data_IF_804390398382
#
_entry.id   IF_804390398382
#
_cell.length_a   1.000
_cell.length_b   1.000
_cell.length_c   1.000
_cell.angle_alpha   90.00
_cell.angle_beta   90.00
_cell.angle_gamma   90.00
#
_symmetry.space_group_name_H-M   'P 1'
#
loop_
_entity.id
_entity.type
_entity.pdbx_description
1 polymer ?
#
# COMPACT_ATOMS: atom_id res chain seq x y z
N UNK A 1 -12.85 34.33 -13.58
CA UNK A 1 -13.86 33.21 -13.76
C UNK A 1 -13.03 32.61 -12.37
N UNK A 2 -14.85 31.82 -11.62
CA UNK A 2 -13.74 31.37 -10.37
C UNK A 2 -13.33 30.22 -10.29
N UNK A 3 -12.06 30.48 -9.58
CA UNK A 3 -10.86 29.06 -9.88
C UNK A 3 -11.91 27.58 -9.35
N UNK A 4 -12.46 26.79 -10.18
CA UNK A 4 -13.58 26.09 -8.87
C UNK A 4 -12.53 24.76 -8.06
N UNK A 5 -12.87 24.71 -6.85
CA UNK A 5 -11.74 24.55 -5.62
C UNK A 5 -11.95 22.75 -6.44
N UNK A 6 -10.92 22.04 -6.41
CA UNK A 6 -11.48 21.12 -6.23
C UNK A 6 -12.14 19.75 -5.35
N UNK A 7 -13.29 19.76 -5.25
CA UNK A 7 -13.91 19.73 -3.98
C UNK A 7 -13.59 17.96 -3.14
N UNK A 8 -12.08 17.71 -3.60
CA UNK A 8 -11.97 16.82 -3.23
C UNK A 8 -10.78 17.37 -1.84
N UNK A 9 -10.06 17.77 -2.10
CA UNK A 9 -9.26 18.69 -1.10
C UNK A 9 -9.35 17.91 0.32
N UNK A 10 -10.43 18.14 0.78
CA UNK A 10 -10.79 17.58 2.13
C UNK A 10 -11.06 16.28 2.23
N UNK A 11 -11.28 15.99 1.18
CA UNK A 11 -11.48 13.90 1.47
C UNK A 11 -10.25 13.69 2.32
N UNK A 12 -10.68 12.22 2.78
CA UNK A 12 -9.42 11.01 2.97
C UNK A 12 -8.81 10.41 1.97
N UNK A 13 -7.32 10.62 2.25
CA UNK A 13 -6.72 9.95 1.10
C UNK A 13 -6.42 8.64 0.79
N UNK A 14 -5.99 7.96 -0.20
CA UNK A 14 -5.83 7.03 -0.53
C UNK A 14 -4.26 7.34 -1.41
N UNK A 15 -3.72 6.69 -0.90
CA UNK A 15 -2.13 6.62 -2.03
C UNK A 15 -2.10 5.54 -2.32
N UNK A 16 -1.92 5.39 -4.04
CA UNK A 16 -1.59 4.68 -4.90
C UNK A 16 -0.62 4.17 -5.41
N UNK A 17 -0.15 2.92 -5.78
CA UNK A 17 0.95 2.78 -5.98
C UNK A 17 0.97 1.71 -7.11
N UNK A 18 1.26 1.80 -8.28
CA UNK A 18 1.41 1.30 -9.18
C UNK A 18 1.98 -0.42 -9.60
N UNK A 19 1.82 -0.72 -10.69
CA UNK A 19 2.92 -1.89 -10.51
C UNK A 19 4.02 -2.00 -11.24
N UNK A 20 4.81 -2.71 -11.37
CA UNK A 20 6.03 -2.77 -11.93
C UNK A 20 6.03 -3.11 -13.56
N UNK A 21 6.89 -2.19 -14.17
CA UNK A 21 6.67 -1.92 -15.78
C UNK A 21 5.66 -1.09 -16.04
N UNK A 22 5.20 -0.10 -15.49
CA UNK A 22 3.80 0.64 -15.76
C UNK A 22 3.94 2.31 -14.77
N UNK A 23 3.49 3.39 -14.67
CA UNK A 23 3.49 4.88 -13.77
C UNK A 23 2.60 5.06 -13.00
N UNK A 24 2.28 6.17 -13.10
CA UNK A 24 1.69 6.89 -11.91
C UNK A 24 0.32 7.38 -12.78
N UNK A 25 0.62 7.31 -14.09
CA UNK A 25 -0.57 8.17 -15.18
C UNK A 25 -1.46 7.33 -15.67
N UNK A 26 -0.23 5.85 -15.46
CA UNK A 26 -1.02 4.73 -16.64
C UNK A 26 -1.97 3.64 -15.37
N UNK A 27 -1.43 3.93 -14.44
CA UNK A 27 -2.14 3.59 -13.19
C UNK A 27 -3.62 4.56 -12.49
N UNK A 28 -3.38 6.12 -12.81
CA UNK A 28 -4.77 6.90 -12.66
C UNK A 28 -5.67 6.35 -13.33
N UNK A 29 -4.97 5.93 -15.04
CA UNK A 29 -6.35 5.11 -15.49
C UNK A 29 -7.09 4.06 -15.26
N UNK A 30 -5.96 3.12 -14.78
CA UNK A 30 -6.40 1.78 -14.59
C UNK A 30 -7.70 1.56 -13.74
N UNK A 31 -7.29 2.78 -12.78
CA UNK A 31 -7.98 3.08 -11.47
C UNK A 31 -9.24 3.73 -11.54
N UNK A 32 -9.56 4.50 -12.93
CA UNK A 32 -10.85 5.52 -13.07
C UNK A 32 -11.93 4.80 -12.24
N UNK A 33 -12.50 3.62 -12.78
CA UNK A 33 -13.74 3.12 -12.39
C UNK A 33 -13.70 3.61 -11.04
N UNK A 34 -12.43 2.56 -10.32
CA UNK A 34 -12.79 2.98 -9.04
C UNK A 34 -12.49 4.36 -8.07
N UNK A 35 -11.92 5.49 -8.59
CA UNK A 35 -11.79 6.52 -8.03
C UNK A 35 -13.13 7.44 -8.68
N UNK A 36 -14.16 7.32 -9.54
CA UNK A 36 -15.10 7.54 -9.85
C UNK A 36 -16.05 6.89 -9.04
N UNK A 37 -16.23 5.97 -8.84
CA UNK A 37 -17.58 5.48 -7.93
C UNK A 37 -17.27 5.88 -6.53
N UNK A 38 -15.81 6.26 -5.90
CA UNK A 38 -15.28 7.00 -4.56
C UNK A 38 -15.30 8.53 -4.09
N UNK A 39 -15.35 8.76 -5.68
CA UNK A 39 -15.15 10.44 -5.71
C UNK A 39 -15.66 11.22 -4.88
N UNK A 40 -16.94 11.22 -4.44
CA UNK A 40 -17.70 11.97 -3.02
C UNK A 40 -16.94 11.12 -1.99
N UNK A 41 -16.03 10.17 -1.52
CA UNK A 41 -15.70 9.67 -0.44
C UNK A 41 -14.21 10.13 -0.20
N UNK A 42 -13.38 9.95 -0.97
CA UNK A 42 -11.87 10.40 -1.31
C UNK A 42 -11.18 10.72 -2.40
N UNK A 43 -9.98 11.21 -1.97
CA UNK A 43 -9.35 11.70 -2.72
C UNK A 43 -8.33 10.71 -3.06
N UNK A 44 -7.98 10.49 -4.25
CA UNK A 44 -6.78 9.64 -4.97
C UNK A 44 -5.59 10.03 -5.38
N UNK A 45 -4.15 9.68 -4.85
CA UNK A 45 -3.02 9.97 -4.76
C UNK A 45 -2.01 9.12 -5.42
N UNK A 46 -1.45 9.72 -6.59
CA UNK A 46 -0.43 8.10 -7.44
C UNK A 46 0.95 8.96 -6.76
N UNK A 47 1.29 7.86 -6.83
CA UNK A 47 3.10 7.45 -6.23
C UNK A 47 3.54 7.44 -7.86
N UNK A 48 4.75 7.64 -8.13
CA UNK A 48 5.80 7.46 -9.69
C UNK A 48 6.62 6.86 -8.59
N UNK A 49 6.83 5.69 -8.90
CA UNK A 49 7.76 4.49 -8.69
C UNK A 49 9.92 5.40 -8.69
N UNK A 50 10.14 5.21 -8.47
CA UNK A 50 12.10 5.77 -8.19
C UNK A 50 12.54 5.02 -9.81
N UNK A 51 12.09 3.94 -9.65
CA UNK A 51 13.29 3.46 -10.86
C UNK A 51 12.90 2.94 -11.96
N UNK A 52 13.49 3.22 -13.26
CA UNK A 52 13.39 3.00 -14.55
C UNK A 52 13.08 1.48 -14.82
N UNK A 53 12.05 1.87 -15.39
CA UNK A 53 11.79 -0.06 -16.10
C UNK A 53 11.78 -0.21 -17.83
N UNK A 54 11.96 -1.70 -18.10
CA UNK A 54 11.42 -2.09 -19.45
C UNK A 54 9.28 -2.16 -18.89
N UNK A 55 8.92 -1.61 -20.08
CA UNK A 55 6.84 -2.21 -19.96
C UNK A 55 6.57 -3.54 -19.18
N UNK A 56 5.95 -3.22 -18.53
CA UNK A 56 5.05 -4.63 -18.14
C UNK A 56 4.41 -5.23 -19.50
N UNK A 57 4.27 -6.63 -18.99
CA UNK A 57 3.27 -7.65 -20.02
C UNK A 57 1.91 -7.30 -20.12
N UNK A 58 1.35 -6.52 -21.69
CA UNK A 58 0.43 -6.22 -21.91
C UNK A 58 0.25 -4.63 -21.85
N UNK A 59 1.32 -3.89 -21.21
CA UNK A 59 0.89 -2.48 -21.17
C UNK A 59 1.26 -2.45 -22.49
N UNK A 60 1.76 -2.48 -23.49
CA UNK A 60 2.41 -2.30 -24.72
C UNK A 60 1.56 -1.87 -26.21
N UNK A 61 0.08 -2.97 -25.38
CA UNK A 61 -0.97 -3.08 -26.24
C UNK A 61 -1.59 -1.55 -26.10
N UNK A 62 -1.54 -1.26 -25.14
CA UNK A 62 -2.67 -0.22 -25.26
C UNK A 62 -2.00 1.56 -24.39
N UNK A 63 -0.55 0.92 -24.06
CA UNK A 63 0.27 2.34 -23.24
C UNK A 63 1.33 2.18 -23.73
N UNK A 64 1.98 1.71 -25.04
CA UNK A 64 2.55 2.02 -25.79
C UNK A 64 3.65 3.32 -25.51
N UNK A 65 3.17 4.21 -25.90
CA UNK A 65 3.19 5.89 -25.92
C UNK A 65 3.34 6.32 -24.24
N UNK A 66 2.90 5.85 -23.16
CA UNK A 66 2.69 6.24 -21.84
C UNK A 66 4.01 5.91 -21.17
N UNK A 67 5.25 5.93 -22.09
CA UNK A 67 6.58 5.88 -21.20
C UNK A 67 6.94 7.45 -20.61
N UNK A 68 7.87 7.47 -19.54
CA UNK A 68 9.45 5.95 -19.42
C UNK A 68 8.10 5.18 -17.99
N UNK A 69 8.21 4.27 -18.18
CA UNK A 69 7.88 3.21 -17.31
C UNK A 69 9.05 3.06 -15.81
N UNK A 70 8.10 2.74 -14.54
CA UNK A 70 8.86 2.57 -13.53
C UNK A 70 8.94 1.40 -12.90
N UNK A 71 8.84 1.16 -11.92
CA UNK A 71 9.00 -0.22 -11.04
C UNK A 71 9.80 0.30 -9.45
N UNK A 72 8.94 -0.68 -8.96
CA UNK A 72 9.76 -0.37 -7.08
C UNK A 72 10.86 -1.54 -6.91
N UNK A 73 11.04 -2.58 -7.46
CA UNK A 73 11.40 -3.51 -7.22
C UNK A 73 12.00 -3.89 -8.43
N UNK A 74 13.49 -4.47 -8.33
CA UNK A 74 13.82 -5.27 -9.42
C UNK A 74 13.49 -6.46 -10.07
N UNK A 75 13.19 -6.97 -11.27
CA UNK A 75 12.86 -8.02 -11.52
C UNK A 75 13.88 -9.08 -12.06
N UNK A 76 14.79 -8.54 -12.50
CA UNK A 76 15.99 -9.46 -13.13
C UNK A 76 17.44 -9.10 -13.26
N UNK A 77 18.69 -9.56 -13.46
CA UNK A 77 19.73 -9.34 -13.05
C UNK A 77 20.27 -7.92 -14.28
N UNK A 78 19.62 -7.63 -15.39
CA UNK A 78 19.73 -6.43 -15.93
C UNK A 78 19.36 -4.92 -14.98
N UNK A 79 18.48 -5.25 -14.05
CA UNK A 79 17.92 -3.97 -13.34
C UNK A 79 19.34 -3.58 -12.43
N UNK A 80 19.61 -2.76 -12.57
CA UNK A 80 21.00 -1.93 -11.77
C UNK A 80 20.92 -2.57 -10.44
N UNK A 81 21.82 -2.95 -9.80
CA UNK A 81 22.32 -3.28 -8.34
C UNK A 81 22.25 -2.39 -7.19
N UNK A 82 21.31 -2.19 -6.32
CA UNK A 82 21.01 -1.36 -5.48
C UNK A 82 21.62 -1.77 -3.79
N UNK A 83 22.01 -0.80 -3.31
CA UNK A 83 22.24 -1.37 -1.58
C UNK A 83 20.75 -1.68 -1.11
N UNK A 84 20.40 -2.10 0.13
CA UNK A 84 18.87 -2.05 0.91
C UNK A 84 18.55 -0.65 1.51
N UNK A 85 19.55 -0.05 2.00
CA UNK A 85 19.58 1.26 2.05
C UNK A 85 19.34 2.47 0.87
N UNK A 86 19.60 2.07 0.00
CA UNK A 86 19.49 3.30 -1.19
C UNK A 86 18.05 2.45 -2.03
N UNK A 87 18.09 1.47 -1.87
CA UNK A 87 16.23 1.34 -2.07
C UNK A 87 15.71 1.77 -1.52
N UNK A 88 15.85 1.64 -0.30
CA UNK A 88 14.76 1.97 0.45
C UNK A 88 14.35 3.86 0.97
N UNK A 89 15.33 4.65 0.82
CA UNK A 89 15.55 6.01 0.34
C UNK A 89 14.93 6.36 -0.63
N UNK A 90 15.26 5.78 -1.87
CA UNK A 90 14.45 6.47 -3.00
C UNK A 90 12.96 5.92 -3.01
N UNK A 91 12.54 4.73 -2.20
CA UNK A 91 11.14 4.63 -2.28
C UNK A 91 10.60 5.73 -1.37
N UNK A 92 10.85 6.11 -0.12
CA UNK A 92 11.03 7.16 0.71
C UNK A 92 10.73 8.10 0.11
N UNK A 93 11.90 8.80 -0.58
CA UNK A 93 11.42 10.15 -1.34
C UNK A 93 10.27 10.09 -2.17
N UNK A 94 10.38 9.13 -3.06
CA UNK A 94 8.97 8.81 -4.00
C UNK A 94 7.88 8.92 -3.61
N UNK A 95 7.63 8.62 -2.53
CA UNK A 95 6.25 8.89 -1.38
C UNK A 95 6.07 9.78 -0.69
N UNK A 96 6.96 10.69 0.09
CA UNK A 96 7.19 12.09 0.71
C UNK A 96 6.68 13.04 -0.50
N UNK A 97 7.61 13.12 -1.93
CA UNK A 97 7.22 13.79 -2.78
C UNK A 97 5.97 13.79 -3.15
N UNK A 98 5.28 12.74 -3.64
CA UNK A 98 3.44 12.39 -4.08
C UNK A 98 3.02 13.41 -2.80
N UNK A 99 3.08 12.81 -1.53
CA UNK A 99 2.59 13.54 -0.65
C UNK A 99 2.53 15.04 -0.32
N UNK A 100 3.55 15.16 -0.73
CA UNK A 100 3.91 17.29 -0.51
C UNK A 100 3.19 17.67 -1.79
N UNK A 101 3.62 16.84 -2.84
CA UNK A 101 3.16 17.60 -3.88
C UNK A 101 2.01 17.65 -3.82
N UNK A 102 0.76 16.84 -3.23
CA UNK A 102 -0.90 16.36 -2.73
C UNK A 102 -1.44 17.75 -1.65
N UNK A 103 -0.06 17.88 -0.95
CA UNK A 103 -0.60 19.11 0.24
C UNK A 103 -0.06 20.63 -0.87
N UNK A 104 0.59 20.57 -1.34
CA UNK A 104 1.06 22.16 -1.99
C UNK A 104 -0.26 22.07 -2.61
N UNK A 105 -1.10 21.13 -3.24
CA UNK A 105 -2.55 21.17 -4.14
C UNK A 105 -3.24 21.87 -3.45
N UNK A 106 -3.24 21.74 -1.92
CA UNK A 106 -4.26 22.16 -1.18
C UNK A 106 -4.77 20.94 -0.29
N UNK A 107 -4.63 19.75 -0.56
CA UNK A 107 -5.08 18.50 0.17
C UNK A 107 -5.02 18.12 1.68
N UNK A 108 -5.87 18.30 2.29
CA UNK A 108 -5.78 18.06 3.48
C UNK A 108 -6.47 17.36 4.39
N UNK A 109 -6.72 16.04 3.62
CA UNK A 109 -8.00 15.03 4.20
C UNK A 109 -6.63 14.46 4.83
N UNK A 110 -6.97 13.43 6.09
CA UNK A 110 -6.68 12.13 6.21
C UNK A 110 -5.77 11.37 5.55
N UNK A 111 -4.24 11.07 5.37
CA UNK A 111 -4.22 9.88 4.56
C UNK A 111 -4.74 8.47 5.58
N UNK A 112 -5.06 7.59 4.68
CA UNK A 112 -6.51 6.68 5.34
C UNK A 112 -6.17 5.48 5.00
N UNK A 113 -5.52 5.29 3.39
CA UNK A 113 -5.54 4.32 3.04
C UNK A 113 -4.69 4.08 2.05
N UNK A 114 -3.64 2.74 1.75
CA UNK A 114 -3.13 2.18 0.40
C UNK A 114 -3.62 1.84 -0.66
N UNK A 115 -3.47 1.69 -1.80
CA UNK A 115 -4.29 1.12 -2.61
C UNK A 115 -2.61 0.28 -3.61
N UNK A 116 -2.84 -0.75 -3.79
CA UNK A 116 -1.85 -1.28 -4.99
C UNK A 116 -2.19 -2.44 -5.85
N UNK A 117 -1.17 -2.54 -6.81
CA UNK A 117 -1.78 -3.41 -7.70
C UNK A 117 -0.07 -3.91 -7.91
N UNK A 118 -0.25 -5.34 -7.98
CA UNK A 118 0.98 -6.26 -8.58
C UNK A 118 2.40 -5.81 -7.34
N UNK A 119 3.29 -5.70 -7.99
CA UNK A 119 4.41 -4.62 -7.37
C UNK A 119 4.20 -3.92 -6.11
N UNK A 120 3.00 -2.67 -6.49
CA UNK A 120 2.81 -1.72 -5.88
C UNK A 120 1.77 -2.34 -4.36
N UNK A 121 0.78 -3.53 -5.00
CA UNK A 121 0.29 -3.86 -3.60
C UNK A 121 1.61 -4.80 -2.74
N UNK A 122 2.81 -5.05 -3.05
CA UNK A 122 3.73 -5.73 -2.25
C UNK A 122 4.29 -4.74 -1.48
N UNK A 123 4.72 -3.46 -2.56
CA UNK A 123 5.07 -2.14 -1.42
C UNK A 123 3.48 -1.39 -0.25
N UNK A 124 2.41 -1.55 -0.76
CA UNK A 124 1.18 -1.56 0.17
C UNK A 124 1.81 -2.20 1.49
N UNK A 125 1.84 -3.20 1.51
CA UNK A 125 1.71 -4.22 2.19
C UNK A 125 2.91 -3.88 3.15
N UNK A 126 3.94 -4.07 2.40
CA UNK A 126 5.70 -3.44 2.57
C UNK A 126 5.71 -2.41 4.24
N UNK A 127 4.86 -0.90 3.38
CA UNK A 127 4.44 0.11 4.09
C UNK A 127 4.10 -0.10 5.12
N UNK A 128 2.72 -0.51 5.21
CA UNK A 128 2.04 -1.10 6.34
C UNK A 128 2.44 -1.83 7.43
N UNK A 129 3.01 -2.98 7.12
CA UNK A 129 4.34 -3.77 7.95
C UNK A 129 5.31 -2.63 8.78
N UNK A 130 6.02 -2.16 8.18
CA UNK A 130 6.55 -1.06 8.50
C UNK A 130 6.20 -0.12 9.99
N UNK A 131 4.96 0.94 9.43
CA UNK A 131 4.11 1.42 10.08
C UNK A 131 4.23 0.39 11.38
N UNK A 132 3.31 -0.52 11.60
CA UNK A 132 3.05 -1.22 12.08
C UNK A 132 4.27 -1.76 13.09
N UNK A 133 5.45 -1.82 12.73
CA UNK A 133 6.46 -1.60 13.47
C UNK A 133 7.52 -1.09 14.14
N UNK A 134 7.23 0.29 13.39
CA UNK A 134 7.68 1.44 14.49
C UNK A 134 6.32 2.02 14.95
N UNK A 135 5.39 1.62 14.88
CA UNK A 135 4.14 1.70 16.19
C UNK A 135 4.46 1.10 17.39
N UNK A 136 5.15 -0.56 17.06
CA UNK A 136 4.81 -1.28 17.77
C UNK A 136 6.60 -0.90 18.80
N UNK A 137 7.76 -0.43 18.50
CA UNK A 137 8.78 0.18 19.01
C UNK A 137 8.42 1.49 19.39
N UNK A 138 7.23 2.69 18.89
CA UNK A 138 7.75 3.39 19.54
C UNK A 138 6.27 3.47 21.20
N UNK A 139 5.74 2.29 20.86
CA UNK A 139 4.76 2.47 22.09
C UNK A 139 5.85 1.39 23.40
N UNK A 140 6.81 0.46 22.81
CA UNK A 140 7.76 0.16 23.91
C UNK A 140 8.65 0.87 24.46
N UNK A 141 9.08 1.88 24.17
CA UNK A 141 9.62 2.68 24.23
C UNK A 141 8.97 3.81 25.16
N UNK A 142 7.90 4.24 24.59
CA UNK A 142 6.76 4.90 25.62
C UNK A 142 6.75 4.35 27.30
N UNK A 143 6.65 3.20 27.15
CA UNK A 143 6.17 2.48 28.13
C UNK A 143 7.64 2.24 29.72
N UNK A 144 8.55 2.64 28.97
CA UNK A 144 9.92 1.87 29.74
C UNK A 144 10.14 3.62 30.01
N UNK A 145 9.90 4.78 29.27
CA UNK A 145 10.65 6.15 29.78
C UNK A 145 9.45 7.17 30.33
N UNK A 146 8.66 6.38 30.56
CA UNK A 146 7.24 6.97 31.08
C UNK A 146 6.80 8.23 30.69
N UNK A 147 7.25 9.04 29.56
CA UNK A 147 7.13 9.80 28.55
C UNK A 147 5.66 9.43 27.61
N UNK A 148 4.93 10.38 27.57
CA UNK A 148 3.67 10.69 26.71
C UNK A 148 4.36 9.70 25.37
N UNK A 149 2.78 8.67 25.19
CA UNK A 149 3.04 8.00 24.02
C UNK A 149 2.61 9.24 23.19
N UNK A 150 3.91 8.98 21.96
CA UNK A 150 4.09 9.64 20.70
C UNK A 150 2.77 10.11 20.39
N UNK A 151 1.88 11.18 19.56
CA UNK A 151 0.93 11.32 18.83
C UNK A 151 0.70 9.93 18.13
N UNK A 152 -0.72 9.55 18.38
CA UNK A 152 -1.74 8.59 17.64
C UNK A 152 -1.64 8.53 16.53
N UNK A 153 -1.89 9.98 15.96
CA UNK A 153 -1.60 10.73 14.53
C UNK A 153 0.00 9.62 13.96
N UNK A 154 0.26 9.14 14.43
CA UNK A 154 1.96 7.94 13.95
C UNK A 154 1.43 7.11 12.87
N UNK A 155 0.23 6.12 12.94
CA UNK A 155 -0.60 5.45 12.07
C UNK A 155 -1.53 6.26 10.93
N UNK A 156 -0.75 6.62 9.63
CA UNK A 156 -0.89 7.24 8.38
C UNK A 156 -2.38 6.84 7.79
N UNK A 157 -1.68 5.03 7.64
CA UNK A 157 -2.87 4.50 7.16
C UNK A 157 -3.53 3.28 7.77
N UNK A 158 -5.22 2.94 7.79
CA UNK A 158 -5.79 2.57 8.39
C UNK A 158 -6.24 1.08 7.86
N UNK A 159 -5.81 1.32 6.28
CA UNK A 159 -6.13 -0.10 5.77
C UNK A 159 -5.17 -0.24 4.93
N UNK A 160 -5.01 -1.59 3.65
CA UNK A 160 -4.44 -1.57 2.79
C UNK A 160 -5.58 -2.36 1.52
N UNK A 161 -5.63 -2.08 0.49
CA UNK A 161 -6.29 -2.48 -0.76
C UNK A 161 -5.16 -2.53 -1.76
N UNK A 162 -5.47 -4.45 -1.34
CA UNK A 162 -4.21 -5.17 -2.00
C UNK A 162 -4.54 -6.17 -3.20
N UNK A 163 -4.50 -5.45 -4.68
CA UNK A 163 -4.71 -6.29 -6.29
C UNK A 163 -3.89 -6.88 -6.60
N UNK A 164 -3.74 -8.39 -6.31
CA UNK A 164 -2.71 -9.40 -7.00
C UNK A 164 -1.23 -8.61 -7.19
N UNK A 165 -1.47 -8.70 -5.18
CA UNK A 165 0.02 -8.63 -4.62
C UNK A 165 0.90 -9.95 -4.21
N UNK A 166 2.13 -10.08 -4.30
CA UNK A 166 2.87 -11.28 -4.09
C UNK A 166 3.22 -11.50 -2.67
N UNK A 167 3.39 -12.51 -2.02
CA UNK A 167 3.94 -12.89 -0.70
C UNK A 167 5.57 -12.76 -0.73
N UNK A 168 6.49 -12.98 -0.42
CA UNK A 168 6.43 -12.28 0.81
C UNK A 168 6.20 -10.83 0.51
N UNK A 169 5.85 -9.97 1.96
CA UNK A 169 6.35 -8.03 1.53
C UNK A 169 8.09 -8.14 2.02
N UNK A 170 8.55 -7.07 1.56
CA UNK A 170 9.46 -6.93 1.98
C UNK A 170 9.91 -5.81 2.98
N UNK A 171 11.57 -6.08 3.57
CA UNK A 171 11.95 -4.79 4.80
C UNK A 171 12.06 -3.61 3.81
N UNK A 172 11.40 -2.79 4.80
CA UNK A 172 11.85 -1.42 4.51
C UNK A 172 12.77 -0.64 5.86
N UNK A 173 13.39 -1.89 6.30
CA UNK A 173 13.85 -1.05 7.66
C UNK A 173 15.43 -1.88 7.54
N UNK A 174 16.45 -2.14 6.77
CA UNK A 174 17.21 -3.13 6.43
C UNK A 174 18.57 -3.10 7.66
N UNK A 175 18.57 -2.04 8.51
CA UNK A 175 19.15 -2.43 9.51
C UNK A 175 18.50 -3.07 11.13
N UNK A 176 17.40 -3.40 10.27
CA UNK A 176 16.29 -4.55 11.44
C UNK A 176 16.48 -5.86 11.41
N UNK A 177 17.24 -6.47 12.61
CA UNK A 177 17.38 -8.00 12.57
C UNK A 177 16.46 -8.87 12.73
N UNK A 178 14.85 -8.30 13.41
CA UNK A 178 13.88 -8.70 13.13
C UNK A 178 13.62 -8.98 11.83
N UNK A 179 14.05 -8.49 10.99
CA UNK A 179 13.42 -8.32 9.69
C UNK A 179 14.61 -9.38 8.45
N UNK A 180 15.39 -9.92 9.13
CA UNK A 180 16.38 -10.29 8.62
C UNK A 180 16.37 -11.33 7.57
N UNK A 181 15.18 -12.19 7.31
CA UNK A 181 14.73 -13.15 6.73
C UNK A 181 14.07 -12.89 5.93
N UNK A 182 13.19 -11.71 5.69
CA UNK A 182 12.40 -11.05 4.87
C UNK A 182 13.35 -10.50 3.56
N UNK A 183 13.10 -10.56 2.48
CA UNK A 183 13.74 -10.01 1.18
C UNK A 183 13.74 -8.47 0.99
N UNK A 184 14.73 -8.03 0.89
CA UNK A 184 15.38 -6.53 0.72
C UNK A 184 14.42 -5.65 -0.13
N UNK A 185 14.32 -4.19 0.25
CA UNK A 185 14.06 -3.74 -1.01
C UNK A 185 14.91 -3.23 -2.52
N UNK A 186 16.48 -4.03 -2.20
CA UNK A 186 16.88 -4.13 -2.78
C UNK A 186 17.03 -5.78 -4.02
N UNK A 187 16.04 -6.55 -3.66
CA UNK A 187 16.04 -7.60 -4.06
C UNK A 187 15.40 -7.38 -5.18
N UNK A 188 15.24 -8.90 -5.95
CA UNK A 188 13.65 -9.22 -7.07
C UNK A 188 12.87 -9.12 -6.37
N UNK A 189 11.99 -9.05 -6.85
CA UNK A 189 9.96 -9.36 -6.83
C UNK A 189 9.63 -10.29 -6.32
N UNK A 190 10.57 -11.28 -6.89
CA UNK A 190 10.15 -13.04 -6.71
C UNK A 190 11.15 -13.08 -5.67
N UNK A 191 11.59 -12.96 -5.09
CA UNK A 191 12.85 -13.63 -4.13
C UNK A 191 11.74 -13.65 -2.63
N UNK A 192 12.12 -15.12 -2.37
CA UNK A 192 11.21 -15.28 -1.20
C UNK A 192 11.89 -14.97 0.10
N UNK A 193 10.86 -15.66 1.16
CA UNK A 193 12.02 -15.13 2.55
C UNK A 193 12.87 -16.50 2.71
N UNK A 194 13.97 -15.90 3.64
CA UNK A 194 15.49 -17.15 3.89
C UNK A 194 14.46 -17.75 5.01
N UNK A 195 15.18 -18.83 4.86
CA UNK A 195 15.30 -20.02 5.96
C UNK A 195 15.96 -19.73 6.74
N UNK A 196 15.83 -20.03 8.68
CA UNK A 196 14.24 -20.17 9.17
C UNK A 196 13.34 -18.68 8.83
N UNK A 197 12.16 -18.82 8.28
CA UNK A 197 11.08 -18.02 8.64
C UNK A 197 10.83 -17.46 9.60
N UNK A 198 10.90 -15.88 9.74
CA UNK A 198 10.64 -15.48 11.31
C UNK A 198 9.43 -14.92 11.22
N UNK A 199 8.66 -14.45 11.96
CA UNK A 199 7.43 -14.53 12.68
C UNK A 199 6.60 -12.92 12.19
N UNK A 200 6.87 -12.96 10.90
CA UNK A 200 6.14 -11.79 9.80
C UNK A 200 4.66 -11.53 9.72
N UNK A 201 3.84 -10.77 10.65
CA UNK A 201 2.41 -10.80 10.30
C UNK A 201 1.54 -9.69 10.58
N UNK A 202 1.57 -9.13 9.35
CA UNK A 202 0.72 -7.51 9.30
C UNK A 202 -0.63 -7.89 9.98
N UNK A 203 -1.22 -7.31 10.76
CA UNK A 203 -1.77 -7.29 11.86
C UNK A 203 -3.27 -5.44 10.79
N UNK A 204 -2.44 -5.03 10.69
CA UNK A 204 -3.18 -3.45 9.81
C UNK A 204 -4.07 -4.71 9.25
N UNK A 205 -5.79 -4.03 9.04
CA UNK A 205 -6.63 -3.90 8.20
C UNK A 205 -5.96 -4.50 6.81
N UNK A 206 -6.36 -5.40 5.68
CA UNK A 206 -5.77 -5.61 4.24
C UNK A 206 -7.35 -6.17 3.82
N UNK A 207 -7.04 -5.82 2.64
CA UNK A 207 -8.77 -6.02 1.78
C UNK A 207 -7.69 -6.59 -0.18
N UNK A 208 -8.02 -7.63 0.07
CA UNK A 208 -7.45 -8.47 -1.02
C UNK A 208 -8.48 -8.83 -2.20
N UNK A 209 -7.96 -8.84 -3.65
CA UNK A 209 -8.68 -9.02 -4.47
C UNK A 209 -7.67 -9.93 -5.78
N UNK A 210 -8.42 -10.96 -6.12
CA UNK A 210 -7.40 -12.10 -6.67
C UNK A 210 -8.32 -12.58 -7.81
N UNK A 211 -7.64 -12.39 -9.34
CA UNK A 211 -8.03 -12.97 -10.33
C UNK A 211 -7.68 -14.27 -10.17
N UNK A 212 -8.75 -15.15 -10.45
CA UNK A 212 -8.25 -16.43 -10.61
C UNK A 212 -7.52 -17.01 -11.35
N UNK A 213 -7.50 -16.51 -13.44
CA UNK A 213 -6.84 -17.31 -14.00
C UNK A 213 -5.47 -16.32 -14.32
N UNK A 214 -5.41 -15.77 -12.74
CA UNK A 214 -3.56 -14.84 -12.42
C UNK A 214 -2.39 -16.05 -12.68
N UNK A 215 -1.46 -16.00 -13.73
CA UNK A 215 -0.82 -16.79 -13.18
C UNK A 215 0.22 -16.77 -11.93
N UNK A 216 0.11 -15.89 -11.11
CA UNK A 216 0.69 -15.43 -9.89
C UNK A 216 -0.07 -15.58 -9.01
N UNK A 217 -1.15 -16.75 -8.81
CA UNK A 217 -2.46 -16.65 -7.95
C UNK A 217 -2.14 -17.33 -6.80
N UNK A 218 -0.83 -18.32 -6.28
CA UNK A 218 -0.48 -18.91 -5.48
C UNK A 218 0.59 -17.94 -4.36
N UNK A 219 1.39 -16.79 -4.88
CA UNK A 219 2.25 -15.87 -4.39
C UNK A 219 1.19 -15.22 -3.71
N UNK A 220 -0.57 -14.53 -4.80
CA UNK A 220 -0.95 -13.77 -3.96
C UNK A 220 -2.07 -14.59 -3.10
N UNK A 221 -2.32 -16.16 -2.70
CA UNK A 221 -2.76 -16.75 -1.87
C UNK A 221 -1.48 -16.48 -0.72
N UNK A 222 -0.40 -16.79 -0.98
CA UNK A 222 0.87 -17.23 -0.06
C UNK A 222 1.01 -15.67 0.71
N UNK A 223 0.76 -14.47 -0.01
CA UNK A 223 0.53 -13.20 0.74
C UNK A 223 -0.61 -13.07 1.57
N UNK A 224 -1.82 -13.49 1.28
CA UNK A 224 -3.14 -13.53 1.76
C UNK A 224 -3.26 -14.25 3.26
N UNK A 225 -2.16 -15.32 2.88
CA UNK A 225 -2.49 -16.49 4.27
C UNK A 225 -1.55 -16.66 4.97
N UNK A 226 -0.44 -16.00 4.79
CA UNK A 226 1.12 -16.16 5.63
C UNK A 226 1.81 -15.07 6.26
N UNK A 227 1.30 -14.03 5.16
CA UNK A 227 1.89 -12.87 5.87
C UNK A 227 0.60 -11.56 6.23
N UNK A 228 -0.84 -12.11 6.60
CA UNK A 228 -1.74 -10.99 6.92
C UNK A 228 -2.35 -11.93 7.98
N UNK A 229 -2.72 -11.45 9.33
CA UNK A 229 -3.56 -12.24 9.98
C UNK A 229 -4.96 -12.60 9.84
N UNK A 230 -5.28 -13.14 9.95
CA UNK A 230 -6.50 -13.84 9.96
C UNK A 230 -8.00 -12.57 10.02
N UNK A 231 -7.80 -12.08 11.11
CA UNK A 231 -8.86 -11.32 11.51
C UNK A 231 -8.69 -10.16 10.98
N UNK A 232 -7.41 -9.47 10.14
CA UNK A 232 -7.33 -8.04 9.61
C UNK A 232 -7.23 -8.59 8.04
N UNK A 233 -7.46 -9.75 7.61
CA UNK A 233 -7.89 -9.84 5.75
C UNK A 233 -9.09 -10.11 5.75
N UNK A 234 -9.25 -9.38 4.78
CA UNK A 234 -10.40 -10.25 3.37
C UNK A 234 -10.17 -10.27 2.28
N UNK A 235 -11.53 -11.17 1.38
CA UNK A 235 -10.84 -11.70 0.04
C UNK A 235 -11.76 -11.30 -0.93
N UNK A 236 -11.48 -10.86 -2.10
CA UNK A 236 -12.42 -11.07 -2.98
C UNK A 236 -11.67 -11.96 -4.34
N UNK A 237 -12.36 -12.52 -4.80
CA UNK A 237 -11.92 -13.47 -5.71
C UNK A 237 -12.58 -13.27 -6.98
N UNK A 238 -12.15 -12.84 -8.15
CA UNK A 238 -13.09 -13.01 -9.76
C UNK A 238 -12.78 -13.49 -10.54
N UNK A 239 -13.32 -13.65 -11.84
CA UNK A 239 -12.86 -14.20 -13.19
C UNK A 239 -12.25 -13.47 -14.19
N UNK A 240 -10.67 -13.49 -13.59
CA UNK A 240 -9.87 -12.32 -14.07
C UNK A 240 -8.71 -13.12 -14.18
N UNK A 241 -7.73 -12.34 -15.15
CA UNK A 241 -6.18 -12.86 -15.09
C UNK A 241 -5.55 -11.52 -14.53
N UNK A 242 -4.34 -11.22 -14.83
CA UNK A 242 -3.15 -9.97 -13.94
C UNK A 242 -3.65 -8.47 -14.31
N UNK A 243 -4.86 -8.29 -14.07
CA UNK A 243 -5.50 -6.59 -14.02
C UNK A 243 -6.05 -6.49 -13.15
N UNK A 244 -6.28 -4.76 -13.37
CA UNK A 244 -7.25 -4.16 -12.30
C UNK A 244 -8.72 -4.10 -12.54
N UNK A 245 -9.94 -4.66 -11.76
CA UNK A 245 -11.44 -4.45 -12.22
C UNK A 245 -11.60 -2.80 -12.69
N UNK A 246 -12.28 -3.22 -14.06
CA UNK A 246 -12.73 -1.81 -14.94
C UNK A 246 -14.37 -2.05 -15.19
N UNK A 247 -14.70 -2.95 -14.99
CA UNK A 247 -16.31 -3.19 -15.48
C UNK A 247 -17.33 -2.92 -14.18
N UNK A 248 -17.65 -2.33 -13.61
CA UNK A 248 -19.38 -1.86 -12.90
C UNK A 248 -18.91 -3.21 -11.84
N UNK A 249 -19.64 -4.57 -12.46
CA UNK A 249 -20.05 -5.68 -11.82
C UNK A 249 -18.94 -6.06 -10.83
N UNK A 250 -17.49 -5.72 -11.44
CA UNK A 250 -16.25 -6.48 -11.48
C UNK A 250 -15.45 -5.31 -10.30
N UNK A 251 -16.45 -4.12 -10.27
CA UNK A 251 -15.59 -2.99 -9.19
C UNK A 251 -16.59 -2.94 -7.87
N UNK A 252 -17.63 -3.31 -7.93
CA UNK A 252 -18.88 -2.72 -7.04
C UNK A 252 -18.60 -4.14 -5.70
N UNK A 253 -18.12 -4.78 -5.43
CA UNK A 253 -17.73 -5.65 -5.07
C UNK A 253 -16.81 -4.95 -3.90
N UNK A 254 -15.32 -4.32 -4.79
CA UNK A 254 -14.66 -3.76 -4.21
C UNK A 254 -14.81 -2.50 -3.64
N UNK A 255 -15.94 -1.97 -3.83
CA UNK A 255 -16.38 -0.79 -3.51
C UNK A 255 -16.75 -0.63 -2.25
N UNK A 256 -17.73 -1.87 -2.34
CA UNK A 256 -18.46 -2.03 -1.15
C UNK A 256 -17.91 -2.52 0.01
N UNK A 257 -16.67 -3.18 -0.24
CA UNK A 257 -15.55 -3.85 0.44
C UNK A 257 -14.33 -2.84 1.47
N UNK A 258 -14.28 -1.65 0.41
CA UNK A 258 -13.66 -0.33 1.02
C UNK A 258 -14.09 0.29 2.01
N UNK A 259 -15.45 0.73 1.81
CA UNK A 259 -16.18 1.28 2.60
C UNK A 259 -16.62 0.32 4.19
N UNK A 260 -16.84 -0.90 4.04
CA UNK A 260 -17.13 -1.94 5.52
C UNK A 260 -15.49 -1.42 6.22
N UNK A 261 -14.60 -1.68 5.42
CA UNK A 261 -13.40 -1.98 6.15
C UNK A 261 -13.48 -0.53 6.83
N UNK A 262 -13.14 0.86 5.91
CA UNK A 262 -13.11 1.84 6.72
C UNK A 262 -13.90 2.54 7.23
N UNK A 263 -15.28 1.73 7.71
CA UNK A 263 -15.83 1.98 8.98
C UNK A 263 -15.54 1.45 9.92
N UNK A 264 -15.22 0.24 9.81
CA UNK A 264 -14.57 -0.92 10.77
C UNK A 264 -13.62 -0.04 11.70
N UNK A 265 -12.49 0.47 10.71
CA UNK A 265 -11.58 1.09 11.25
C UNK A 265 -11.19 2.44 11.85
N UNK A 266 -12.07 3.07 11.07
CA UNK A 266 -12.35 4.50 11.86
C UNK A 266 -13.49 3.85 13.07
N UNK A 267 -14.31 3.28 13.47
CA UNK A 267 -14.77 3.04 14.55
C UNK A 267 -14.02 2.57 16.15
N UNK A 268 -12.78 1.80 15.39
CA UNK A 268 -11.86 1.28 15.97
C UNK A 268 -10.85 2.47 16.45
N UNK A 269 -10.51 3.33 15.38
CA UNK A 269 -9.95 4.49 15.80
C UNK A 269 -10.39 5.30 16.94
N UNK A 270 -12.03 5.42 17.01
CA UNK A 270 -12.83 6.05 17.46
C UNK A 270 -12.66 5.78 18.96
N UNK A 271 -13.19 4.26 19.30
CA UNK A 271 -12.37 3.63 20.59
C UNK A 271 -12.00 3.86 21.09
N UNK A 272 -10.50 3.31 20.37
CA UNK A 272 -9.15 3.23 21.48
C UNK A 272 -8.72 5.06 21.66
N UNK A 273 -9.06 6.08 21.26
CA UNK A 273 -9.23 7.52 21.49
C UNK A 273 -9.85 7.58 23.02
N UNK A 274 -11.14 6.85 22.88
CA UNK A 274 -12.00 7.33 24.48
C UNK A 274 -11.24 6.83 25.04
N UNK A 275 -10.99 4.92 25.27
CA UNK A 275 -10.56 4.70 25.76
C UNK A 275 -8.90 5.29 27.23
N UNK A 276 -8.33 5.72 25.88
CA UNK A 276 -7.00 6.38 26.24
C UNK A 276 -7.58 7.72 27.52
N UNK A 277 -8.33 8.45 26.71
CA UNK A 277 -8.83 9.78 27.75
C UNK A 277 -9.60 9.04 28.83
N UNK A 278 -10.02 7.73 28.75
CA UNK A 278 -10.48 7.65 30.27
C UNK A 278 -9.93 7.15 31.25
N UNK A 279 -8.79 6.14 30.84
CA UNK A 279 -7.36 6.27 31.60
C UNK A 279 -6.49 7.39 31.84
N UNK A 280 -6.67 8.22 31.39
CA UNK A 280 -6.25 9.61 31.87
C UNK A 280 -6.53 10.73 32.75
N UNK A 281 -8.23 10.18 33.05
CA UNK A 281 -8.86 11.35 33.84
C UNK A 281 -8.82 10.71 35.05
N UNK A 282 -8.87 9.44 35.70
CA UNK A 282 -8.34 8.62 37.32
C UNK A 282 -6.59 8.93 37.87
#
# INVERSE_FOLDING_TARGET
>A
MAEQLDPTLRLPRILCLHGGGTNARIFKIQCRKIAHDLREEYRFVYVEAPFASEPGPDVMQVFSECGPFKRWLRFGPTHPALTPQAAVAALDAAVEAAMARDDEQGGCGAWTALLGFSQGAKMCASLLYRQQNRAATAAAAAATSGAEVADSSAVRFRFGVLIAGRGPFVSLEPDSAANESLPSAADFSSMTEKEPPGTHVLRIPTIHMHGLQDPGLQEHRKLYREYCHAEARSLLEWDAGHRLPVRSDDVAPLIREIRRVDGETAAAAVAAITAIDEMVAV
#
